data_IF_165753307026
#
_entry.id   IF_165753307026
#
_cell.length_a   1.000
_cell.length_b   1.000
_cell.length_c   1.000
_cell.angle_alpha   90.00
_cell.angle_beta   90.00
_cell.angle_gamma   90.00
#
_symmetry.space_group_name_H-M   'P 1'
#
loop_
_entity.id
_entity.type
_entity.pdbx_description
1 polymer ?
#
# COMPACT_ATOMS: atom_id res chain seq x y z
N UNK A 1 -15.29 -12.42 8.00
CA UNK A 1 -14.72 -14.26 7.64
C UNK A 1 -13.72 -13.68 8.18
N UNK A 2 -13.12 -14.15 9.89
CA UNK A 2 -11.69 -13.61 10.22
C UNK A 2 -10.78 -14.78 9.64
N UNK A 3 -9.62 -14.63 9.44
CA UNK A 3 -8.18 -15.39 9.33
C UNK A 3 -7.81 -16.10 10.73
N UNK A 4 -7.51 -17.10 10.30
CA UNK A 4 -7.19 -17.97 11.38
C UNK A 4 -5.54 -17.74 11.85
N UNK A 5 -5.24 -16.65 12.68
CA UNK A 5 -3.79 -16.21 12.87
C UNK A 5 -3.44 -17.18 14.28
N UNK A 6 -2.17 -17.88 13.66
CA UNK A 6 -1.13 -18.54 14.37
C UNK A 6 0.06 -17.41 15.22
N UNK A 7 0.29 -17.58 16.30
CA UNK A 7 0.70 -16.96 17.08
C UNK A 7 1.86 -17.84 18.32
N UNK A 8 2.92 -17.69 17.72
CA UNK A 8 3.81 -18.07 18.37
C UNK A 8 4.59 -17.22 19.80
N UNK A 9 4.35 -16.83 20.87
CA UNK A 9 4.66 -16.77 22.12
C UNK A 9 5.67 -17.00 22.71
N UNK A 10 6.62 -16.51 22.66
CA UNK A 10 8.37 -16.78 23.30
C UNK A 10 7.84 -16.33 25.01
N UNK A 11 8.60 -17.11 25.72
CA UNK A 11 8.30 -17.18 27.77
C UNK A 11 8.78 -15.39 27.61
N UNK A 12 8.71 -14.84 28.40
CA UNK A 12 8.78 -13.57 29.29
C UNK A 12 10.09 -14.23 29.96
N UNK A 13 10.52 -15.40 30.65
CA UNK A 13 11.37 -15.39 31.82
C UNK A 13 12.49 -16.00 30.69
N UNK A 14 12.47 -16.16 29.51
CA UNK A 14 13.54 -16.62 28.36
C UNK A 14 13.94 -15.89 28.02
N UNK A 15 13.56 -14.74 27.45
CA UNK A 15 13.08 -13.66 26.35
C UNK A 15 13.78 -12.21 27.23
N UNK A 16 13.72 -12.05 28.34
CA UNK A 16 13.86 -10.74 29.04
C UNK A 16 15.65 -11.02 29.23
N UNK A 17 16.58 -12.00 30.03
CA UNK A 17 17.51 -12.51 29.76
C UNK A 17 18.31 -12.38 28.88
N UNK A 18 17.69 -12.67 27.50
CA UNK A 18 18.03 -12.97 26.29
C UNK A 18 19.11 -11.69 25.78
N UNK A 19 20.65 -12.16 25.69
CA UNK A 19 21.56 -10.78 25.28
C UNK A 19 21.25 -10.51 23.95
N UNK A 20 20.46 -11.24 23.00
CA UNK A 20 20.14 -10.87 21.50
C UNK A 20 18.88 -9.79 22.12
N UNK A 21 18.22 -9.48 23.20
CA UNK A 21 17.14 -8.72 23.33
C UNK A 21 16.86 -7.24 22.71
N UNK A 22 18.11 -6.77 22.96
CA UNK A 22 18.08 -5.19 22.25
C UNK A 22 18.18 -5.20 20.32
N UNK A 23 18.39 -6.02 20.45
CA UNK A 23 18.50 -6.29 18.87
C UNK A 23 17.39 -7.32 18.14
N UNK A 24 16.56 -7.66 19.49
CA UNK A 24 15.83 -8.98 18.30
C UNK A 24 14.12 -8.17 18.68
N UNK A 25 13.75 -7.42 20.03
CA UNK A 25 12.47 -6.72 19.42
C UNK A 25 12.66 -5.77 21.17
N UNK A 26 11.57 -4.73 20.84
CA UNK A 26 11.22 -3.43 21.68
C UNK A 26 9.70 -3.51 22.29
N UNK A 27 9.49 -4.84 22.19
CA UNK A 27 8.18 -5.28 23.24
C UNK A 27 9.03 -6.18 24.43
N UNK A 28 8.10 -6.30 25.08
CA UNK A 28 8.47 -7.38 26.82
C UNK A 28 9.13 -8.99 26.35
N UNK A 29 8.22 -9.07 25.02
CA UNK A 29 8.93 -10.65 24.83
C UNK A 29 8.60 -10.61 23.23
N UNK A 30 9.12 -11.73 22.70
CA UNK A 30 9.05 -12.17 21.26
C UNK A 30 7.65 -12.58 20.93
N UNK A 31 7.17 -11.96 19.78
CA UNK A 31 5.91 -12.90 19.23
C UNK A 31 5.98 -12.69 17.68
N UNK A 32 6.19 -14.12 16.78
CA UNK A 32 6.04 -14.33 15.75
C UNK A 32 5.06 -14.79 15.40
N UNK A 33 4.42 -14.23 13.90
CA UNK A 33 3.38 -14.57 13.73
C UNK A 33 3.27 -15.31 11.99
N UNK A 34 3.90 -16.36 12.42
CA UNK A 34 3.93 -17.03 10.69
C UNK A 34 2.77 -17.38 9.86
N UNK A 35 3.08 -16.76 8.69
CA UNK A 35 1.67 -17.66 7.88
C UNK A 35 1.20 -19.43 7.63
N UNK A 36 0.45 -19.43 7.47
CA UNK A 36 0.27 -20.48 6.78
C UNK A 36 1.37 -20.89 5.82
N UNK A 37 1.82 -22.81 5.33
CA UNK A 37 2.51 -23.10 4.60
C UNK A 37 1.87 -22.58 3.75
N UNK A 38 0.98 -22.80 2.72
CA UNK A 38 -0.13 -22.39 2.04
C UNK A 38 -0.08 -21.06 1.41
N UNK A 39 -0.13 -20.36 2.16
CA UNK A 39 -0.19 -18.49 2.14
C UNK A 39 0.92 -18.19 1.94
N UNK A 40 2.24 -18.51 2.91
CA UNK A 40 3.36 -18.52 2.78
C UNK A 40 3.94 -18.32 1.01
N UNK A 41 3.51 -19.81 0.76
CA UNK A 41 4.33 -20.22 -0.63
C UNK A 41 3.46 -19.77 -1.73
N UNK A 42 2.35 -19.51 -1.78
CA UNK A 42 0.93 -17.63 -2.64
C UNK A 42 2.15 -16.70 -2.60
N UNK A 43 2.33 -16.29 -1.73
CA UNK A 43 3.42 -15.23 -1.25
C UNK A 43 4.41 -15.26 -1.58
N UNK A 44 5.57 -16.01 -2.00
CA UNK A 44 6.24 -16.17 -2.37
C UNK A 44 6.29 -16.55 -4.20
N UNK A 45 5.27 -17.12 -4.36
CA UNK A 45 4.92 -17.17 -5.88
C UNK A 45 4.42 -15.75 -6.50
N UNK A 46 3.99 -14.95 -5.92
CA UNK A 46 3.41 -14.02 -5.82
C UNK A 46 4.51 -12.99 -5.84
N UNK A 47 5.65 -12.92 -4.98
CA UNK A 47 7.00 -11.87 -5.20
C UNK A 47 7.89 -12.70 -6.36
N UNK A 48 8.04 -13.89 -7.14
CA UNK A 48 8.41 -14.53 -7.99
C UNK A 48 7.99 -13.51 -9.38
N UNK A 49 6.64 -13.78 -9.22
CA UNK A 49 5.79 -13.00 -10.31
C UNK A 49 6.45 -11.37 -10.75
N UNK A 50 6.39 -11.04 -9.45
CA UNK A 50 6.37 -9.79 -9.29
C UNK A 50 7.63 -9.51 -9.55
N UNK A 51 8.98 -10.06 -9.68
CA UNK A 51 10.43 -9.96 -10.23
C UNK A 51 10.42 -10.25 -12.04
N UNK A 52 9.71 -10.56 -12.38
CA UNK A 52 9.21 -11.16 -13.96
C UNK A 52 8.85 -9.20 -14.85
N UNK A 53 10.05 -9.26 -15.59
CA UNK A 53 9.40 -8.20 -16.15
C UNK A 53 8.21 -7.99 -17.07
N UNK A 54 7.85 -8.96 -17.68
CA UNK A 54 6.38 -8.79 -18.36
C UNK A 54 5.31 -8.51 -17.34
N UNK A 55 5.54 -9.06 -15.64
CA UNK A 55 4.79 -8.25 -14.83
C UNK A 55 4.90 -6.83 -14.38
N UNK A 56 6.01 -6.34 -14.73
CA UNK A 56 6.35 -5.19 -14.36
C UNK A 56 5.57 -3.87 -15.67
N UNK A 57 5.80 -4.46 -16.98
CA UNK A 57 5.47 -4.48 -17.90
C UNK A 57 3.81 -3.52 -17.48
N UNK A 58 3.31 -4.73 -17.21
CA UNK A 58 1.46 -4.91 -16.81
C UNK A 58 1.17 -3.60 -15.69
N UNK A 59 2.05 -3.91 -14.79
CA UNK A 59 1.77 -2.70 -13.33
C UNK A 59 2.24 -1.80 -13.75
N UNK A 60 3.24 -1.04 -14.59
CA UNK A 60 3.25 0.21 -15.24
C UNK A 60 1.86 0.85 -15.61
N UNK A 61 0.87 0.41 -16.06
CA UNK A 61 -0.34 0.97 -16.43
C UNK A 61 -0.82 1.17 -14.93
N UNK A 62 -1.45 0.65 -13.85
CA UNK A 62 -1.25 0.92 -12.20
C UNK A 62 -0.09 1.86 -11.33
N UNK A 63 0.65 2.50 -12.15
CA UNK A 63 1.50 3.07 -11.29
C UNK A 63 1.04 4.53 -11.13
N UNK A 64 0.13 5.48 -11.26
CA UNK A 64 -0.53 6.66 -11.44
C UNK A 64 -2.17 6.34 -10.84
N UNK A 65 -2.17 5.32 -9.65
CA UNK A 65 -3.24 5.27 -9.62
C UNK A 65 -3.35 6.04 -8.09
N UNK A 66 -1.95 5.72 -7.28
CA UNK A 66 -2.54 5.90 -6.21
C UNK A 66 -2.25 8.36 -6.32
N UNK A 67 -1.26 8.16 -7.43
CA UNK A 67 -1.32 10.34 -7.46
C UNK A 67 -2.80 10.49 -7.67
N UNK A 68 -3.78 9.73 -9.03
CA UNK A 68 -5.01 9.53 -9.34
C UNK A 68 -5.83 9.75 -7.97
N UNK A 69 -5.84 9.07 -7.00
CA UNK A 69 -6.61 8.57 -5.20
C UNK A 69 -6.24 10.13 -4.71
N UNK A 70 -4.77 10.17 -4.62
CA UNK A 70 -4.06 11.64 -3.94
C UNK A 70 -5.20 12.89 -4.00
N UNK A 71 -5.11 12.79 -5.62
CA UNK A 71 -5.79 14.21 -6.00
C UNK A 71 -7.48 14.26 -5.28
N UNK A 72 -8.10 13.02 -5.99
CA UNK A 72 -9.42 13.20 -5.35
C UNK A 72 -9.78 13.34 -4.12
N UNK A 73 -8.89 12.66 -3.22
CA UNK A 73 -9.02 12.53 -1.77
C UNK A 73 -8.37 14.11 -1.06
N UNK A 74 -7.77 14.82 -2.16
CA UNK A 74 -7.49 16.41 -1.39
C UNK A 74 -8.30 16.99 -2.17
N UNK A 75 -8.42 17.49 -3.10
CA UNK A 75 -9.34 18.28 -3.99
C UNK A 75 -10.84 18.06 -4.10
N UNK A 76 -11.25 16.97 -3.91
CA UNK A 76 -12.67 16.53 -4.80
C UNK A 76 -13.87 15.92 -3.09
N UNK A 77 -13.09 15.67 -2.43
CA UNK A 77 -13.86 15.12 -0.76
C UNK A 77 -14.13 13.50 -0.92
N UNK A 78 -13.27 12.91 -1.94
CA UNK A 78 -13.58 11.75 -2.28
C UNK A 78 -13.86 10.94 -1.23
N UNK A 79 -14.07 10.70 -0.08
CA UNK A 79 -13.87 10.40 1.42
C UNK A 79 -15.15 10.51 2.26
N UNK A 80 -15.55 11.90 1.60
CA UNK A 80 -16.99 11.74 2.10
C UNK A 80 -18.37 12.23 0.95
N UNK A 81 -19.44 11.57 1.43
CA UNK A 81 -20.79 11.54 0.62
C UNK A 81 -21.93 12.71 1.51
N UNK A 82 -22.68 13.07 0.83
CA UNK A 82 -23.94 13.39 1.69
C UNK A 82 -24.82 12.52 1.64
N UNK A 83 -24.97 12.10 2.99
CA UNK A 83 -26.23 10.77 3.04
C UNK A 83 -27.69 10.74 2.78
N UNK A 84 -28.07 11.08 1.44
CA UNK A 84 -29.13 11.77 0.87
C UNK A 84 -29.97 10.65 0.42
N UNK A 85 -29.47 9.51 0.81
CA UNK A 85 -30.19 7.91 -0.31
C UNK A 85 -28.86 7.40 -0.96
N UNK A 86 -28.39 6.27 -1.48
CA UNK A 86 -27.76 5.62 -2.41
C UNK A 86 -27.78 6.12 -3.53
N UNK A 87 -28.64 6.53 -4.33
CA UNK A 87 -29.50 6.99 -5.59
C UNK A 87 -28.49 8.17 -5.98
N UNK A 88 -28.61 9.02 -4.82
CA UNK A 88 -27.85 10.60 -4.76
C UNK A 88 -26.46 10.37 -4.39
N UNK A 89 -25.90 9.64 -3.49
CA UNK A 89 -24.43 9.34 -3.41
C UNK A 89 -23.80 8.43 -4.86
N UNK A 90 -24.79 7.70 -5.23
CA UNK A 90 -23.92 7.35 -6.53
C UNK A 90 -23.88 8.62 -7.87
N UNK A 91 -24.60 9.49 -8.24
CA UNK A 91 -24.62 10.78 -9.11
C UNK A 91 -23.20 11.37 -8.17
N UNK A 92 -22.97 11.58 -6.87
CA UNK A 92 -22.20 12.02 -6.14
C UNK A 92 -20.94 11.85 -6.91
N UNK A 93 -20.66 10.29 -6.37
CA UNK A 93 -19.40 9.76 -7.04
C UNK A 93 -19.11 9.76 -8.45
N UNK A 94 -20.14 9.77 -9.44
CA UNK A 94 -19.85 9.89 -10.93
C UNK A 94 -19.42 11.26 -11.54
N UNK A 95 -19.73 11.83 -10.47
CA UNK A 95 -19.75 13.65 -10.98
C UNK A 95 -18.53 13.88 -10.50
N UNK A 96 -18.03 12.92 -9.38
CA UNK A 96 -16.77 13.41 -8.65
C UNK A 96 -15.29 12.74 -9.47
N UNK A 97 -16.04 11.44 -10.16
CA UNK A 97 -14.85 10.72 -11.09
C UNK A 97 -15.03 11.79 -12.31
N UNK A 98 -16.17 12.18 -13.14
CA UNK A 98 -15.48 13.12 -14.16
C UNK A 98 -15.23 14.43 -13.39
N UNK A 99 -15.82 14.88 -12.69
CA UNK A 99 -14.27 16.33 -12.30
C UNK A 99 -13.00 15.52 -12.30
N UNK A 100 -12.57 14.62 -11.56
CA UNK A 100 -11.35 13.98 -11.73
C UNK A 100 -10.62 13.85 -13.41
N UNK A 101 -11.38 13.20 -14.16
CA UNK A 101 -10.59 12.76 -15.61
C UNK A 101 -10.91 14.10 -15.91
N UNK A 102 -11.51 15.44 -16.16
CA UNK A 102 -11.53 17.04 -16.62
C UNK A 102 -10.55 17.82 -16.18
N UNK A 103 -10.35 17.20 -15.10
CA UNK A 103 -8.77 18.18 -13.88
C UNK A 103 -7.70 17.64 -14.74
N UNK A 104 -7.54 15.96 -14.65
CA UNK A 104 -6.37 15.53 -15.35
C UNK A 104 -6.29 15.67 -16.78
N UNK A 105 -7.04 15.83 -17.81
CA UNK A 105 -7.06 16.10 -18.66
C UNK A 105 -6.83 17.47 -19.17
N UNK A 106 -7.35 18.78 -18.69
CA UNK A 106 -6.85 19.98 -18.22
C UNK A 106 -5.59 19.89 -17.82
N UNK A 107 -4.76 19.31 -17.10
CA UNK A 107 -3.74 19.39 -16.29
C UNK A 107 -2.37 18.83 -17.70
N UNK A 108 -2.94 17.91 -18.07
CA UNK A 108 -1.95 16.93 -19.60
C UNK A 108 -2.08 18.23 -20.51
N UNK A 109 -3.34 18.96 -21.05
CA UNK A 109 -3.32 19.83 -21.87
C UNK A 109 -2.47 20.91 -21.94
N UNK A 110 -1.83 21.63 -20.53
CA UNK A 110 -1.34 22.62 -20.04
C UNK A 110 -0.06 21.93 -19.82
N UNK A 111 0.36 21.14 -19.93
CA UNK A 111 1.68 20.40 -20.16
C UNK A 111 2.23 20.34 -18.88
N UNK A 112 1.42 20.06 -17.48
CA UNK A 112 2.17 19.88 -16.27
C UNK A 112 2.40 18.41 -16.18
N UNK A 113 3.45 18.29 -15.80
CA UNK A 113 4.08 16.51 -15.68
C UNK A 113 3.79 15.85 -14.57
N UNK A 114 3.10 14.96 -14.94
CA UNK A 114 3.04 14.01 -13.84
C UNK A 114 3.90 13.91 -12.49
N UNK A 115 3.69 14.30 -11.82
CA UNK A 115 4.53 14.25 -10.38
C UNK A 115 5.28 13.48 -10.11
N UNK A 116 6.93 13.00 -10.10
CA UNK A 116 7.61 12.45 -10.32
C UNK A 116 7.45 11.62 -9.35
N UNK A 117 7.45 10.12 -9.00
CA UNK A 117 7.14 9.30 -7.87
C UNK A 117 8.68 9.58 -6.64
N UNK A 118 7.96 9.96 -5.51
CA UNK A 118 8.95 10.85 -4.81
C UNK A 118 9.76 9.10 -4.08
N UNK A 119 10.70 9.21 -4.13
CA UNK A 119 11.65 8.10 -3.91
C UNK A 119 11.92 8.07 -2.14
N UNK A 120 11.39 7.38 -1.21
CA UNK A 120 12.08 7.34 0.15
C UNK A 120 13.28 7.40 0.54
N UNK A 121 13.31 7.90 1.68
CA UNK A 121 14.29 7.52 2.07
C UNK A 121 15.65 6.48 2.34
N UNK A 122 14.66 5.75 2.56
CA UNK A 122 15.31 4.16 2.44
C UNK A 122 15.61 3.61 1.46
N UNK A 123 14.13 3.80 -0.13
CA UNK A 123 15.07 3.31 -1.67
C UNK A 123 16.23 4.25 -1.64
N UNK A 124 16.74 5.54 -1.41
CA UNK A 124 17.71 6.18 -1.70
C UNK A 124 19.13 5.52 -1.01
N UNK A 125 18.70 4.90 0.15
CA UNK A 125 19.70 4.65 0.55
C UNK A 125 19.98 3.10 0.03
N UNK A 126 19.09 2.28 -0.11
CA UNK A 126 19.74 1.43 -0.85
C UNK A 126 20.38 1.36 -2.50
N UNK A 127 19.90 2.54 -2.96
CA UNK A 127 20.26 3.00 -4.44
C UNK A 127 22.17 3.19 -4.19
N UNK A 128 22.23 3.73 -2.81
CA UNK A 128 23.70 3.96 -2.58
C UNK A 128 24.60 2.60 -2.41
N UNK A 129 24.04 1.89 -1.91
CA UNK A 129 25.04 0.34 -1.15
C UNK A 129 24.95 -0.67 -2.28
N UNK A 130 24.09 -0.32 -3.61
CA UNK A 130 24.08 -1.18 -4.49
C UNK A 130 25.76 -0.60 -5.75
#
# INVERSE_FOLDING_TARGET
>A
MGRTVMRIRFSSADCKPCALKENCTRSPRRLLTPRRREEHAALEAARAREADETFAEQYRWRAGIEGTLSLGVRTMHLRRARDLGLAKVHLQHVLTAAALNISRIIDWLAGETVASTRRSPFARLISQAA
#
